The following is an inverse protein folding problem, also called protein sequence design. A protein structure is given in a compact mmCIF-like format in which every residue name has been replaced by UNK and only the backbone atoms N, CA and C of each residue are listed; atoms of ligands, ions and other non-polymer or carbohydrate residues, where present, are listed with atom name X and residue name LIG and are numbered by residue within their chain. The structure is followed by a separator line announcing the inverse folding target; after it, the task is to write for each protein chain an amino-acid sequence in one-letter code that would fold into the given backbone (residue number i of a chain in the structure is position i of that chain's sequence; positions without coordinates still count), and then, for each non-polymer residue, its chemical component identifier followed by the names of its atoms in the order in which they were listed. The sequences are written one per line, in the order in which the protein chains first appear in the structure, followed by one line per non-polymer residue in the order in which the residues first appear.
data_IF_866016653582
#
_entry.id   IF_866016653582
#
_cell.length_a   1.000
_cell.length_b   1.000
_cell.length_c   1.000
_cell.angle_alpha   90.00
_cell.angle_beta   90.00
_cell.angle_gamma   90.00
#
_symmetry.space_group_name_H-M   'P 1'
#
loop_
_entity.id
_entity.type
_entity.pdbx_description
1 polymer ?
#
# COMPACT_ATOMS: atom_id res chain seq x y z
N UNK A 1 -32.86 9.06 -0.47
CA UNK A 1 -31.42 9.13 -1.04
C UNK A 1 -30.36 8.76 0.50
N UNK A 2 -30.57 7.57 0.59
CA UNK A 2 -29.47 7.21 1.94
C UNK A 2 -28.05 7.35 0.95
N UNK A 3 -27.19 8.33 1.70
CA UNK A 3 -25.88 8.59 1.40
C UNK A 3 -25.20 7.39 1.24
N UNK A 4 -24.52 7.17 -0.08
CA UNK A 4 -23.49 6.33 0.24
C UNK A 4 -22.48 6.45 1.32
N UNK A 5 -22.54 5.52 2.19
CA UNK A 5 -21.69 5.48 3.90
C UNK A 5 -20.17 5.19 3.19
N UNK A 6 -19.69 6.32 2.89
CA UNK A 6 -18.03 6.42 2.50
C UNK A 6 -17.55 6.05 3.90
N UNK A 7 -17.12 4.84 3.89
CA UNK A 7 -16.46 3.79 5.39
C UNK A 7 -15.87 5.13 6.07
N UNK A 8 -15.62 5.56 7.62
CA UNK A 8 -15.08 6.60 7.70
C UNK A 8 -13.36 6.16 7.56
N UNK A 9 -12.47 6.97 7.48
CA UNK A 9 -10.99 6.84 7.63
C UNK A 9 -10.39 6.19 8.23
N UNK A 10 -10.63 6.30 9.72
CA UNK A 10 -10.76 5.86 10.92
C UNK A 10 -10.48 4.43 11.24
N UNK A 11 -9.42 3.55 10.97
CA UNK A 11 -9.68 2.01 11.29
C UNK A 11 -9.76 1.28 9.67
N UNK A 12 -10.17 2.40 8.53
CA UNK A 12 -10.27 1.88 7.44
C UNK A 12 -9.18 2.09 6.20
N UNK A 13 -8.68 3.27 6.63
CA UNK A 13 -7.42 3.13 6.14
C UNK A 13 -6.04 3.38 6.49
N UNK A 14 -4.80 2.81 5.63
CA UNK A 14 -3.70 2.44 6.25
C UNK A 14 -2.60 2.92 4.89
N UNK A 15 -1.86 3.61 5.22
CA UNK A 15 -0.84 4.57 4.40
C UNK A 15 0.42 4.13 4.34
N UNK A 16 1.16 3.42 3.48
CA UNK A 16 2.47 2.37 3.36
C UNK A 16 3.38 3.44 2.51
N UNK A 17 4.35 3.10 3.51
CA UNK A 17 5.85 4.20 2.58
C UNK A 17 5.89 5.55 2.65
N UNK A 18 5.04 6.23 3.59
CA UNK A 18 4.74 7.53 3.40
C UNK A 18 6.20 8.42 3.53
N UNK A 19 6.65 9.55 3.11
CA UNK A 19 7.80 10.17 3.60
C UNK A 19 8.05 11.30 3.24
N UNK A 20 6.93 11.97 2.83
CA UNK A 20 6.56 13.71 3.02
C UNK A 20 5.43 13.69 3.35
N UNK A 21 5.11 14.29 4.46
CA UNK A 21 3.01 14.42 4.71
C UNK A 21 3.48 15.83 4.29
N UNK A 22 2.24 16.43 3.18
CA UNK A 22 1.57 17.69 3.74
C UNK A 22 1.13 18.16 4.37
N UNK A 23 1.39 19.72 4.63
CA UNK A 23 1.00 20.08 6.39
C UNK A 23 -0.82 19.75 6.11
N UNK A 24 -1.22 20.07 4.76
CA UNK A 24 -3.05 19.41 4.67
C UNK A 24 -3.47 17.96 5.07
N UNK A 25 -2.06 17.38 4.58
CA UNK A 25 -2.21 15.55 4.74
C UNK A 25 -2.50 15.78 6.09
N UNK A 26 -1.34 16.05 6.91
CA UNK A 26 -1.27 16.08 8.12
C UNK A 26 -2.06 15.68 9.02
N UNK A 27 -2.78 17.16 8.98
CA UNK A 27 -3.85 17.97 9.58
C UNK A 27 -5.05 16.66 9.15
N UNK A 28 -5.49 15.81 7.72
CA UNK A 28 -6.61 14.98 7.69
C UNK A 28 -6.22 13.81 8.40
N UNK A 29 -5.64 13.35 8.83
CA UNK A 29 -4.74 12.43 9.09
C UNK A 29 -4.66 12.11 10.61
N UNK A 30 -4.23 13.41 11.00
CA UNK A 30 -4.74 13.59 12.63
C UNK A 30 -6.37 13.48 12.56
N UNK A 31 -6.98 14.55 12.37
CA UNK A 31 -8.67 14.58 12.34
C UNK A 31 -9.22 13.36 12.12
N UNK A 32 -8.77 12.37 11.02
CA UNK A 32 -9.40 11.41 11.06
C UNK A 32 -8.73 10.21 11.14
N UNK A 33 -7.60 10.05 11.84
CA UNK A 33 -7.39 9.10 12.33
C UNK A 33 -6.41 7.79 11.62
N UNK A 34 -5.98 8.52 10.97
CA UNK A 34 -5.33 7.47 9.70
C UNK A 34 -4.40 7.12 9.93
N UNK A 35 -4.05 5.86 9.79
CA UNK A 35 -2.75 5.18 10.24
C UNK A 35 -1.69 4.87 9.26
N UNK A 36 -0.63 4.75 9.29
CA UNK A 36 0.59 5.34 8.31
C UNK A 36 1.83 4.84 9.09
N UNK A 37 1.97 4.12 7.85
CA UNK A 37 3.80 3.62 8.09
C UNK A 37 4.87 3.83 7.39
N UNK A 38 5.71 4.81 7.24
CA UNK A 38 7.02 5.76 6.99
C UNK A 38 7.59 5.00 6.34
N UNK A 39 8.22 5.43 5.20
CA UNK A 39 9.34 4.31 4.27
C UNK A 39 10.67 4.20 4.77
N UNK A 40 10.61 5.38 6.40
CA UNK A 40 12.09 5.08 7.11
C UNK A 40 11.70 4.16 7.83
N UNK A 41 10.68 3.78 8.35
CA UNK A 41 10.34 2.66 9.22
C UNK A 41 10.29 1.66 8.63
N UNK A 42 9.86 1.49 7.73
CA UNK A 42 10.02 -0.17 6.67
C UNK A 42 11.46 -0.40 6.50
N UNK A 43 12.65 0.56 6.31
CA UNK A 43 13.94 0.25 6.25
C UNK A 43 14.73 0.10 7.74
N UNK A 44 14.02 0.61 8.67
CA UNK A 44 15.06 0.32 10.18
C UNK A 44 14.23 -0.96 10.64
N UNK A 45 13.30 -1.15 10.55
CA UNK A 45 12.28 -2.24 11.00
C UNK A 45 11.37 -2.97 10.24
N UNK A 46 11.70 -3.79 9.38
CA UNK A 46 10.65 -4.54 8.65
C UNK A 46 9.67 -4.72 9.13
N UNK A 47 10.12 -6.25 10.25
CA UNK A 47 9.60 -6.86 10.67
C UNK A 47 8.79 -6.56 11.78
N UNK A 48 8.46 -5.68 12.00
CA UNK A 48 7.72 -4.33 12.92
C UNK A 48 6.99 -3.77 12.07
N UNK A 49 6.88 -3.41 10.73
CA UNK A 49 6.53 -2.99 9.94
C UNK A 49 5.27 -3.99 9.44
N UNK A 50 5.73 -5.08 9.13
CA UNK A 50 5.35 -6.02 8.52
C UNK A 50 4.10 -6.28 9.65
N UNK A 51 4.05 -6.62 11.12
CA UNK A 51 3.37 -6.89 12.15
C UNK A 51 2.50 -5.64 12.31
N UNK A 52 2.39 -4.43 12.27
CA UNK A 52 1.49 -3.11 12.05
C UNK A 52 0.36 -3.29 10.81
N UNK A 53 0.97 -3.67 9.71
CA UNK A 53 0.34 -3.51 8.76
C UNK A 53 -0.76 -4.85 9.35
N UNK A 54 -0.18 -6.52 9.82
CA UNK A 54 -1.21 -7.54 10.41
C UNK A 54 -2.22 -6.88 11.27
N UNK A 55 -1.72 -6.19 12.57
CA UNK A 55 -2.52 -5.64 13.50
C UNK A 55 -3.38 -4.91 12.60
N UNK A 56 -3.14 -3.65 11.68
CA UNK A 56 -4.66 -3.10 11.12
C UNK A 56 -5.65 -3.89 10.13
N UNK A 57 -5.04 -5.18 9.65
CA UNK A 57 -5.92 -5.85 9.19
C UNK A 57 -6.88 -6.79 9.66
N UNK A 58 -6.38 -7.14 10.99
CA UNK A 58 -7.26 -7.47 12.09
C UNK A 58 -7.76 -6.30 13.42
N UNK A 59 -7.65 -5.47 13.37
CA UNK A 59 -8.18 -3.94 14.01
C UNK A 59 -9.46 -3.64 13.91
N UNK A 60 -9.39 -4.12 12.25
CA UNK A 60 -10.36 -3.29 11.74
C UNK A 60 -12.46 -3.62 11.82
N UNK A 61 -13.03 -2.80 11.53
CA UNK A 61 -14.64 -3.57 11.84
C UNK A 61 -15.10 -4.52 10.70
N UNK A 62 -13.38 -4.21 9.72
CA UNK A 62 -13.45 -5.97 8.77
C UNK A 62 -13.45 -7.15 9.47
N UNK A 63 -13.03 -7.22 10.39
CA UNK A 63 -13.18 -8.18 11.32
C UNK A 63 -14.32 -8.23 11.82
N UNK A 64 -15.66 -8.39 11.12
CA UNK A 64 -16.90 -8.75 11.11
C UNK A 64 -17.05 -10.18 12.29
N UNK A 65 -17.09 -10.02 13.66
CA UNK A 65 -18.01 -10.98 14.40
C UNK A 65 -18.71 -11.43 14.01
N UNK A 66 -19.35 -12.60 13.44
CA UNK A 66 -19.29 -13.71 13.02
C UNK A 66 -19.87 -14.24 11.79
N UNK A 67 -18.62 -14.36 11.16
CA UNK A 67 -18.35 -14.48 9.42
C UNK A 67 -17.09 -14.90 9.15
N UNK A 68 -17.71 -16.61 8.88
CA UNK A 68 -15.95 -16.65 7.82
C UNK A 68 -15.27 -15.99 7.25
N UNK A 69 -15.73 -14.85 6.64
CA UNK A 69 -15.01 -14.41 5.54
C UNK A 69 -14.10 -13.66 6.02
N UNK A 70 -13.13 -13.63 4.95
CA UNK A 70 -11.36 -12.91 5.37
C UNK A 70 -12.16 -11.36 5.02
N UNK A 71 -11.16 -10.55 5.89
CA UNK A 71 -11.51 -9.28 5.64
C UNK A 71 -11.11 -9.00 3.79
N UNK A 72 -12.02 -8.65 3.42
CA UNK A 72 -11.96 -7.43 2.19
C UNK A 72 -11.01 -6.15 1.86
N UNK A 73 -9.74 -6.14 1.08
CA UNK A 73 -9.23 -5.09 1.70
C UNK A 73 -9.01 -4.17 -0.32
N UNK A 74 -9.22 -3.47 -0.47
CA UNK A 74 -8.72 -2.37 -1.47
C UNK A 74 -7.02 -2.03 -1.80
N UNK A 75 -6.11 -2.24 -2.42
CA UNK A 75 -5.23 -2.08 -2.64
C UNK A 75 -4.82 -0.70 -3.74
N UNK A 76 -4.61 0.56 -3.43
CA UNK A 76 -3.79 1.61 -4.24
C UNK A 76 -2.30 1.14 -4.25
N UNK A 77 -1.63 0.99 -5.14
CA UNK A 77 -0.75 0.89 -5.00
C UNK A 77 -0.24 2.27 -6.11
N UNK A 78 0.62 3.24 -5.61
CA UNK A 78 1.68 4.37 -5.79
C UNK A 78 2.94 3.78 -6.11
N UNK A 79 3.54 3.72 -7.97
CA UNK A 79 4.68 3.28 -8.15
C UNK A 79 5.62 4.03 -7.55
N UNK A 80 5.63 5.01 -7.27
CA UNK A 80 6.72 6.81 -6.74
C UNK A 80 7.07 5.61 -5.35
N UNK A 81 6.22 5.26 -4.30
CA UNK A 81 6.81 4.59 -2.72
C UNK A 81 7.83 3.65 -3.11
N UNK A 82 8.28 3.36 -4.04
CA UNK A 82 9.14 2.51 -4.50
C UNK A 82 10.51 3.83 -4.75
N UNK A 83 12.02 3.25 -4.45
CA UNK A 83 12.96 4.46 -4.31
C UNK A 83 13.13 4.45 -6.15
N UNK A 84 13.76 5.72 -6.56
CA UNK A 84 13.20 6.29 -7.59
C UNK A 84 14.94 5.94 -8.78
N UNK A 85 15.30 4.89 -8.10
CA UNK A 85 16.68 4.56 -9.05
C UNK A 85 16.02 3.04 -9.17
N UNK A 86 14.77 2.11 -9.09
CA UNK A 86 13.69 0.95 -8.76
C UNK A 86 12.23 1.51 -9.75
N UNK A 87 12.24 2.60 -9.44
CA UNK A 87 11.15 3.34 -10.49
C UNK A 87 10.91 4.81 -10.14
N UNK A 88 11.66 5.61 -11.12
CA UNK A 88 11.65 7.17 -11.25
C UNK A 88 10.79 7.20 -12.52
N UNK A 89 10.57 6.55 -13.41
CA UNK A 89 9.11 7.14 -14.17
C UNK A 89 8.11 7.66 -14.00
N UNK A 90 8.28 8.99 -12.93
CA UNK A 90 6.71 9.46 -11.61
C UNK A 90 6.96 10.65 -11.86
N UNK A 91 6.10 11.66 -11.32
CA UNK A 91 6.64 12.90 -11.17
C UNK A 91 6.69 13.57 -9.54
N UNK A 92 6.59 12.73 -8.75
CA UNK A 92 7.34 12.88 -7.41
C UNK A 92 8.39 11.91 -7.25
N UNK A 93 9.54 12.75 -7.60
CA UNK A 93 10.74 11.64 -6.91
C UNK A 93 11.08 11.91 -5.59
N UNK A 94 10.67 11.43 -4.42
CA UNK A 94 10.89 11.18 -3.19
C UNK A 94 12.26 10.02 -3.47
N UNK A 95 13.31 10.43 -2.60
CA UNK A 95 15.00 9.67 -2.48
C UNK A 95 14.62 8.93 -0.74
N UNK A 96 14.98 7.46 -0.75
CA UNK A 96 14.86 6.73 0.18
C UNK A 96 13.52 6.50 0.45
N UNK A 97 12.83 5.23 -0.61
CA UNK A 97 11.84 5.28 -1.20
C UNK A 97 12.01 3.37 -0.44
N UNK A 98 11.00 2.38 -0.77
CA UNK A 98 11.15 1.23 -0.14
C UNK A 98 11.51 0.76 -1.49
N UNK A 99 12.48 -0.60 -1.33
CA UNK A 99 12.80 -1.58 -1.98
C UNK A 99 12.11 -2.43 -2.84
N UNK A 100 12.04 -2.64 -4.11
CA UNK A 100 10.73 -3.86 -4.89
C UNK A 100 10.68 -5.18 -3.64
N UNK A 101 11.41 -5.50 -3.52
CA UNK A 101 12.07 -6.90 -2.33
C UNK A 101 11.00 -6.43 -1.58
N UNK A 102 10.69 -5.28 -0.80
CA UNK A 102 9.87 -4.95 0.81
C UNK A 102 8.24 -4.50 0.04
N UNK A 103 8.03 -3.93 -1.07
CA UNK A 103 7.09 -3.50 -1.60
C UNK A 103 6.09 -5.20 -1.92
N UNK A 104 6.51 -6.00 -2.30
CA UNK A 104 6.38 -7.94 -2.54
C UNK A 104 5.87 -7.81 -1.97
N UNK A 105 7.00 -8.22 -0.26
CA UNK A 105 6.70 -8.74 1.07
C UNK A 105 5.68 -8.13 1.86
N UNK A 106 5.16 -6.81 1.79
CA UNK A 106 3.67 -6.00 2.26
C UNK A 106 2.66 -6.69 1.79
N UNK A 107 2.82 -6.86 0.14
CA UNK A 107 1.53 -7.22 -0.42
C UNK A 107 1.27 -8.82 0.06
N UNK A 108 2.15 -9.78 0.14
CA UNK A 108 1.78 -11.08 0.55
C UNK A 108 1.65 -11.22 2.07
N UNK A 109 2.21 -10.27 3.12
CA UNK A 109 1.19 -10.04 4.23
C UNK A 109 -0.09 -9.56 4.19
N UNK A 110 -0.65 -8.57 3.32
CA UNK A 110 -1.96 -8.37 2.72
C UNK A 110 -3.01 -9.50 2.55
N UNK A 111 -2.12 -10.37 1.55
CA UNK A 111 -2.76 -11.29 1.14
C UNK A 111 -3.02 -13.10 1.81
N UNK A 112 -1.94 -12.54 2.64
CA UNK A 112 -2.24 -13.60 3.92
C UNK A 112 -3.50 -13.26 5.27
N UNK A 113 -3.38 -12.52 5.35
CA UNK A 113 -4.39 -11.49 5.58
C UNK A 113 -5.75 -11.53 5.66
N UNK A 114 -5.82 -10.51 4.34
CA UNK A 114 -6.44 -10.16 3.81
C UNK A 114 -6.93 -10.71 2.12
N UNK A 115 -8.39 -10.90 2.07
CA UNK A 115 -9.08 -10.82 0.64
C UNK A 115 -8.68 -9.44 -0.43
N UNK A 116 -7.81 -9.21 -1.59
CA UNK A 116 -7.19 -8.33 -2.19
C UNK A 116 -8.71 -8.15 -3.12
N UNK A 117 -9.93 -7.32 -2.69
CA UNK A 117 -11.18 -7.11 -3.77
C UNK A 117 -10.71 -6.82 -5.04
N UNK A 118 -9.61 -5.78 -5.08
CA UNK A 118 -9.70 -4.68 -5.87
C UNK A 118 -8.40 -4.16 -5.54
N UNK A 119 -7.24 -3.82 -6.70
CA UNK A 119 -6.40 -3.02 -6.34
C UNK A 119 -5.70 -2.43 -7.76
N UNK A 120 -5.35 -1.08 -7.49
CA UNK A 120 -4.74 -0.60 -8.61
C UNK A 120 -3.36 0.08 -8.90
N UNK A 121 -2.77 0.44 -9.69
CA UNK A 121 -1.05 0.63 -9.93
C UNK A 121 -0.75 1.96 -10.39
N UNK A 122 -1.05 2.95 -9.81
CA UNK A 122 -1.14 4.40 -10.10
C UNK A 122 0.60 5.50 -10.15
N UNK A 123 0.23 6.08 -10.54
CA UNK A 123 1.41 7.43 -11.07
C UNK A 123 2.63 6.99 -11.73
N UNK A 124 2.39 5.80 -12.53
CA UNK A 124 3.29 5.62 -13.57
C UNK A 124 3.34 7.07 -15.07
N UNK A 125 4.29 7.74 -15.22
CA UNK A 125 4.34 8.59 -16.37
C UNK A 125 5.30 8.21 -17.15
N UNK A 126 4.78 8.21 -18.59
CA UNK A 126 5.57 7.79 -19.98
C UNK A 126 6.35 8.86 -20.38
N UNK A 127 6.80 9.89 -19.82
CA UNK A 127 6.88 11.35 -20.37
C UNK A 127 8.77 11.54 -19.90
N UNK A 128 8.93 9.85 -19.12
CA UNK A 128 10.82 9.89 -18.27
C UNK A 128 10.85 8.61 -18.98
N UNK A 129 11.24 8.81 -20.50
CA UNK A 129 12.07 7.58 -21.11
C UNK A 129 13.08 6.90 -20.85
N UNK A 130 14.11 7.72 -20.30
CA UNK A 130 15.29 7.00 -19.17
C UNK A 130 15.02 6.44 -18.72
N UNK A 131 13.98 6.36 -17.80
CA UNK A 131 13.66 5.83 -16.70
C UNK A 131 12.14 4.52 -16.80
N UNK A 132 11.99 4.51 -17.42
CA UNK A 132 10.29 3.83 -18.17
C UNK A 132 10.48 2.53 -18.21
N UNK A 133 11.85 1.87 -19.05
CA UNK A 133 11.86 0.25 -18.99
C UNK A 133 11.73 -0.36 -17.35
N UNK A 134 12.66 0.63 -16.63
CA UNK A 134 12.82 0.18 -15.56
C UNK A 134 11.50 0.06 -14.41
N UNK A 135 10.99 1.37 -14.42
CA UNK A 135 9.84 1.46 -13.75
C UNK A 135 8.42 0.32 -14.71
N UNK A 136 8.52 0.50 -15.39
CA UNK A 136 7.55 -0.93 -16.33
C UNK A 136 7.90 -2.24 -15.75
N UNK A 137 9.09 -2.53 -15.76
CA UNK A 137 9.42 -4.09 -14.83
C UNK A 137 8.68 -3.90 -13.46
N UNK A 138 9.36 -2.76 -12.56
CA UNK A 138 8.48 -2.50 -11.44
C UNK A 138 6.71 -2.83 -11.23
N UNK A 139 6.39 -2.37 -12.39
CA UNK A 139 4.91 -2.20 -11.74
C UNK A 139 4.52 -3.77 -12.66
N UNK A 140 4.96 -4.65 -13.35
CA UNK A 140 4.97 -5.54 -13.89
C UNK A 140 5.26 -6.53 -12.72
N UNK A 141 6.30 -6.50 -12.09
CA UNK A 141 6.18 -7.38 -10.87
C UNK A 141 5.36 -6.87 -9.71
N UNK A 142 4.88 -5.67 -9.61
CA UNK A 142 3.74 -5.54 -8.66
C UNK A 142 2.54 -6.29 -9.04
N UNK A 143 1.84 -5.67 -10.35
CA UNK A 143 0.63 -6.55 -10.98
C UNK A 143 0.77 -8.23 -10.67
N UNK A 144 1.72 -8.64 -10.86
CA UNK A 144 2.15 -10.08 -10.60
C UNK A 144 2.04 -10.56 -9.30
N UNK A 145 2.52 -10.15 -8.28
CA UNK A 145 2.30 -9.89 -6.86
C UNK A 145 1.07 -9.74 -6.37
N UNK A 146 0.13 -8.81 -6.81
CA UNK A 146 -1.29 -8.63 -6.47
C UNK A 146 -2.36 -9.87 -7.07
N UNK A 147 -1.72 -10.64 -8.74
CA UNK A 147 -2.62 -11.44 -9.39
C UNK A 147 -2.34 -12.71 -8.96
N UNK A 148 -1.09 -13.15 -8.48
CA UNK A 148 -0.50 -14.20 -7.92
C UNK A 148 -1.60 -14.61 -7.25
N UNK A 149 -2.27 -15.78 -7.48
CA UNK A 149 -3.48 -16.91 -6.44
C UNK A 149 -2.60 -17.59 -5.94
N UNK A 150 -2.75 -17.95 -4.44
CA UNK A 150 -2.31 -18.80 -3.53
C UNK A 150 -2.11 -19.95 -4.15
N UNK A 151 -1.13 -20.55 -4.49
CA UNK A 151 -1.56 -22.24 -4.63
C UNK A 151 -1.67 -23.04 -3.47
N UNK A 152 -2.89 -23.10 -3.33
CA UNK A 152 -4.00 -23.69 -2.07
C UNK A 152 -3.01 -25.15 -1.68
N UNK A 153 -2.14 -25.45 -0.80
CA UNK A 153 -1.63 -26.72 0.03
C UNK A 153 -2.87 -27.03 0.73
#
# INVERSE_FOLDING_TARGET
MEREHIPSPKNNILLIGVRKIEAEESKFMIENDAQYIEAREIRNDFEGSLARVKEFLTQGKLAREQSAEKTRVYVSFDIDVLDPSIAGATHYKEQDGISLSEARALIRTIKSNAEIAAADIVELNLDFPSQLETTLNSVSEIANELNRRDSSK
#
